data_IF_052165281332
#
_entry.id   IF_052165281332
#
_cell.length_a   1.000
_cell.length_b   1.000
_cell.length_c   1.000
_cell.angle_alpha   90.00
_cell.angle_beta   90.00
_cell.angle_gamma   90.00
#
_symmetry.space_group_name_H-M   'P 1'
#
loop_
_entity.id
_entity.type
_entity.pdbx_description
1 polymer ?
#
# COMPACT_ATOMS: atom_id res chain seq x y z
N UNK A 1 17.67 4.04 -13.14
CA UNK A 1 18.04 2.80 -14.21
C UNK A 1 19.51 3.45 -14.82
N UNK A 2 19.93 4.73 -15.47
CA UNK A 2 21.06 5.02 -16.00
C UNK A 2 22.21 4.93 -14.94
N UNK A 3 21.89 5.28 -13.79
CA UNK A 3 22.57 6.07 -13.18
C UNK A 3 23.53 5.36 -11.93
N UNK A 4 22.57 4.17 -11.41
CA UNK A 4 23.02 3.27 -10.60
C UNK A 4 22.40 1.71 -10.99
N UNK A 5 23.99 0.78 -11.09
CA UNK A 5 23.75 -0.29 -11.59
C UNK A 5 22.29 -1.31 -10.74
N UNK A 6 21.18 -1.13 -10.63
CA UNK A 6 20.03 -1.30 -10.23
C UNK A 6 18.77 -1.84 -11.21
N UNK A 7 18.56 -2.74 -11.35
CA UNK A 7 17.35 -3.32 -11.64
C UNK A 7 15.95 -3.19 -10.88
N UNK A 8 15.04 -1.82 -11.45
CA UNK A 8 13.69 -2.07 -11.01
C UNK A 8 12.84 -2.44 -11.60
N UNK A 9 12.35 -3.75 -10.68
CA UNK A 9 11.52 -4.88 -11.27
C UNK A 9 10.11 -4.50 -10.75
N UNK A 10 9.75 -3.48 -9.81
CA UNK A 10 8.10 -3.47 -10.03
C UNK A 10 8.00 -1.96 -9.67
N UNK A 11 6.99 -1.22 -9.65
CA UNK A 11 6.47 -0.02 -9.34
C UNK A 11 5.02 -0.27 -9.26
N UNK A 12 4.39 -0.40 -8.11
CA UNK A 12 3.01 -0.26 -8.29
C UNK A 12 2.44 0.11 -6.48
N UNK A 13 0.97 0.38 -6.88
CA UNK A 13 0.49 0.73 -5.78
C UNK A 13 -0.08 -0.16 -4.71
N UNK A 14 -0.22 0.02 -3.57
CA UNK A 14 -0.63 -1.02 -2.97
C UNK A 14 -2.11 -0.83 -2.65
N UNK A 15 -3.10 -1.56 -3.27
CA UNK A 15 -4.29 -1.92 -2.68
C UNK A 15 -4.58 -1.73 -1.03
N UNK A 16 -5.52 -1.42 -0.56
CA UNK A 16 -6.19 -1.59 1.18
C UNK A 16 -4.86 -0.84 1.64
N UNK A 17 -3.81 -0.34 1.32
CA UNK A 17 -2.90 0.66 2.44
C UNK A 17 -3.67 2.53 2.51
N UNK A 18 -4.51 2.32 2.15
CA UNK A 18 -4.83 3.96 2.56
C UNK A 18 -5.49 3.82 4.30
N UNK A 19 -5.46 4.26 4.98
CA UNK A 19 -6.82 4.48 6.15
C UNK A 19 -7.92 4.83 5.73
N UNK A 20 -8.90 3.96 5.86
CA UNK A 20 -10.43 4.31 5.74
C UNK A 20 -10.70 5.57 6.48
N UNK A 21 -11.60 6.30 5.77
CA UNK A 21 -12.24 7.47 6.18
C UNK A 21 -13.42 7.98 5.30
N UNK A 22 -13.72 9.05 5.64
CA UNK A 22 -15.29 9.46 4.82
C UNK A 22 -14.04 10.35 3.56
N UNK A 23 -13.31 11.03 3.84
CA UNK A 23 -11.67 11.27 3.27
C UNK A 23 -10.85 9.98 3.67
N UNK A 24 -10.47 9.37 2.46
CA UNK A 24 -9.96 8.05 2.37
C UNK A 24 -8.29 8.78 2.73
N UNK A 25 -7.62 8.02 3.19
CA UNK A 25 -5.57 8.20 3.46
C UNK A 25 -5.14 8.34 2.09
N UNK A 26 -4.02 8.61 1.63
CA UNK A 26 -3.12 8.18 -0.27
C UNK A 26 -3.01 6.74 -0.06
N UNK A 27 -3.14 6.14 -0.35
CA UNK A 27 -2.33 4.88 -1.32
C UNK A 27 -1.09 4.79 -1.23
N UNK A 28 -0.45 4.00 -0.32
CA UNK A 28 1.00 3.47 -0.45
C UNK A 28 1.85 2.83 -1.96
N UNK A 29 2.83 2.44 -2.23
CA UNK A 29 3.38 2.36 -3.25
C UNK A 29 4.37 1.23 -2.96
N UNK A 30 4.90 -0.32 -3.87
CA UNK A 30 5.58 -0.86 -3.52
C UNK A 30 6.64 -0.59 -4.85
N UNK A 31 7.83 -0.50 -3.87
CA UNK A 31 8.64 -0.57 -5.65
C UNK A 31 10.25 -1.48 -4.89
N UNK A 32 10.30 -2.41 -5.83
CA UNK A 32 11.19 -3.66 -6.03
C UNK A 32 12.25 -3.10 -7.06
N UNK A 33 13.71 -3.37 -6.12
CA UNK A 33 14.76 -3.32 -6.68
C UNK A 33 15.99 -5.09 -6.71
N UNK A 34 16.20 -5.24 -7.51
CA UNK A 34 17.22 -6.31 -7.57
C UNK A 34 18.65 -5.93 -8.41
N UNK A 35 19.55 -6.29 -7.81
CA UNK A 35 20.93 -6.32 -7.88
C UNK A 35 20.84 -7.06 -8.82
N UNK A 36 21.50 -6.62 -10.20
CA UNK A 36 22.14 -7.79 -11.43
C UNK A 36 22.87 -8.94 -11.16
N UNK A 37 22.50 -10.25 -11.53
CA UNK A 37 23.88 -11.03 -11.14
C UNK A 37 23.97 -11.76 -12.72
N UNK A 38 25.12 -11.26 -12.98
CA UNK A 38 26.08 -11.09 -14.38
C UNK A 38 26.82 -12.30 -14.36
N UNK A 39 27.43 -13.11 -13.66
CA UNK A 39 28.09 -14.11 -13.05
C UNK A 39 29.81 -12.58 -12.62
N UNK A 40 30.37 -12.91 -13.88
CA UNK A 40 31.82 -12.09 -13.81
C UNK A 40 31.56 -10.52 -14.21
N UNK A 41 30.67 -10.16 -14.19
CA UNK A 41 30.34 -8.83 -14.64
C UNK A 41 29.37 -7.92 -13.63
N UNK A 42 28.89 -8.85 -12.82
CA UNK A 42 28.36 -8.69 -11.46
C UNK A 42 28.71 -7.40 -10.56
N UNK A 43 27.86 -6.13 -10.30
CA UNK A 43 28.57 -5.73 -9.58
C UNK A 43 28.54 -5.81 -8.17
N UNK A 44 29.73 -5.51 -7.79
CA UNK A 44 29.95 -6.09 -6.04
C UNK A 44 29.26 -5.73 -5.50
N UNK A 45 28.80 -5.90 -4.03
CA UNK A 45 27.86 -5.36 -3.03
C UNK A 45 27.68 -4.34 -2.95
N UNK A 46 26.39 -4.09 -3.18
CA UNK A 46 26.02 -2.52 -3.21
C UNK A 46 25.37 -1.93 -1.58
N UNK A 47 26.02 -1.03 -1.56
CA UNK A 47 25.36 -0.45 0.33
C UNK A 47 24.03 0.42 -0.11
N UNK A 48 22.91 -0.22 0.53
CA UNK A 48 21.97 0.67 0.66
C UNK A 48 21.29 1.40 2.04
N UNK A 49 21.34 2.53 2.39
CA UNK A 49 21.34 3.27 3.34
C UNK A 49 19.54 3.67 3.53
N UNK A 50 18.88 3.33 4.13
CA UNK A 50 17.49 3.42 4.02
C UNK A 50 17.08 4.82 5.40
N UNK A 51 16.29 5.77 5.38
CA UNK A 51 15.94 6.72 6.11
C UNK A 51 14.20 6.14 6.10
N UNK A 52 13.70 5.34 6.76
CA UNK A 52 12.30 5.23 6.08
C UNK A 52 11.57 5.10 7.72
N UNK A 53 10.29 6.63 7.67
CA UNK A 53 9.47 6.44 8.88
C UNK A 53 8.49 5.19 8.49
N UNK A 54 7.45 5.35 10.13
CA UNK A 54 6.10 4.70 10.02
C UNK A 54 6.49 3.45 9.69
N UNK A 55 7.27 3.02 9.95
CA UNK A 55 7.52 1.30 10.02
C UNK A 55 6.99 0.66 10.90
N UNK A 56 6.88 1.29 12.65
CA UNK A 56 6.67 1.22 13.65
C UNK A 56 5.31 2.01 14.19
N UNK A 57 4.73 3.03 14.06
CA UNK A 57 3.82 3.91 13.91
C UNK A 57 3.08 4.30 12.49
N UNK A 58 1.68 3.94 12.21
CA UNK A 58 1.53 4.29 10.83
C UNK A 58 0.97 5.55 11.36
N UNK A 59 0.74 6.25 10.24
CA UNK A 59 0.16 7.37 9.79
C UNK A 59 -1.46 7.22 10.28
N UNK A 60 -1.56 8.13 11.18
CA UNK A 60 -2.91 8.06 12.24
C UNK A 60 -4.14 8.70 11.59
N UNK A 61 -4.93 7.80 11.85
CA UNK A 61 -6.59 8.59 11.01
C UNK A 61 -6.79 9.67 11.82
N UNK A 62 -8.10 10.48 11.44
CA UNK A 62 -8.19 11.66 12.26
C UNK A 62 -9.87 11.38 12.66
N UNK A 63 -10.46 12.20 13.34
CA UNK A 63 -12.34 12.26 13.60
C UNK A 63 -12.66 11.09 13.51
N UNK A 64 -12.16 9.61 13.81
CA UNK A 64 -12.99 8.54 13.36
C UNK A 64 -12.51 7.58 12.25
N UNK A 65 -11.73 8.30 11.51
CA UNK A 65 -10.69 8.18 10.65
C UNK A 65 -9.98 6.75 10.69
N UNK A 66 -9.73 5.57 9.86
CA UNK A 66 -8.87 4.72 10.69
C UNK A 66 -7.23 4.79 9.95
N UNK A 67 -6.16 4.17 10.79
CA UNK A 67 -5.09 4.48 10.56
C UNK A 67 -4.60 3.95 8.90
N UNK A 68 -3.33 4.23 7.94
CA UNK A 68 -2.93 3.82 6.86
C UNK A 68 -2.41 2.88 7.58
N UNK A 69 -1.80 2.17 6.34
CA UNK A 69 -0.97 0.68 6.56
C UNK A 69 0.95 1.28 6.87
N UNK A 70 1.51 0.48 7.46
CA UNK A 70 2.22 0.50 7.99
C UNK A 70 3.66 0.68 6.17
N UNK A 71 4.80 1.30 6.52
CA UNK A 71 6.11 0.94 5.81
C UNK A 71 6.59 -0.15 6.33
N UNK A 72 7.22 -0.69 5.41
CA UNK A 72 7.92 -1.76 5.42
C UNK A 72 9.41 -1.55 4.39
N UNK A 73 10.45 -2.09 4.98
CA UNK A 73 11.61 -2.23 4.09
C UNK A 73 11.76 -3.66 4.45
N UNK A 74 12.37 -4.57 3.05
CA UNK A 74 12.80 -5.38 3.48
C UNK A 74 13.71 -6.42 2.01
N UNK A 75 14.35 -7.63 2.48
CA UNK A 75 15.52 -8.02 2.19
C UNK A 75 15.25 -9.25 1.54
N UNK A 76 15.06 -9.70 0.21
CA UNK A 76 14.51 -11.39 -0.01
C UNK A 76 13.11 -11.99 0.46
N UNK A 77 12.22 -10.52 0.46
CA UNK A 77 11.22 -10.74 1.20
C UNK A 77 10.87 -11.15 2.72
N UNK A 78 12.06 -10.82 3.60
CA UNK A 78 12.03 -10.48 5.08
C UNK A 78 12.49 -9.24 5.49
N UNK A 79 11.53 -8.92 6.43
CA UNK A 79 11.62 -7.42 7.02
C UNK A 79 13.34 -7.25 7.51
N UNK A 80 13.55 -5.95 6.90
CA UNK A 80 15.08 -5.50 7.08
C UNK A 80 15.04 -4.50 8.36
N UNK A 81 15.90 -3.74 8.71
CA UNK A 81 16.25 -2.84 9.81
C UNK A 81 15.98 -1.59 8.71
N UNK A 82 15.07 -0.52 8.71
CA UNK A 82 15.36 0.54 7.81
C UNK A 82 15.83 1.49 8.37
N UNK A 83 16.70 1.35 9.47
CA UNK A 83 17.39 2.30 10.10
C UNK A 83 19.05 2.24 9.92
N UNK A 84 19.22 0.97 9.13
CA UNK A 84 20.97 0.65 9.41
C UNK A 84 21.32 0.45 7.39
N UNK A 85 22.52 0.26 7.30
CA UNK A 85 23.45 0.17 6.53
C UNK A 85 22.67 -1.26 5.88
N UNK A 86 21.66 -1.77 4.84
CA UNK A 86 21.59 -2.98 4.11
C UNK A 86 23.09 -3.26 3.19
N UNK A 87 23.42 -4.50 3.20
CA UNK A 87 24.01 -4.83 2.05
C UNK A 87 23.48 -5.86 1.45
N UNK A 88 23.97 -5.09 -0.34
CA UNK A 88 23.03 -6.43 -0.93
C UNK A 88 24.10 -6.99 -2.08
N UNK A 89 24.10 -8.15 -1.88
CA UNK A 89 25.03 -9.08 -3.12
C UNK A 89 24.03 -9.21 -4.51
N UNK A 90 24.54 -9.50 -5.69
CA UNK A 90 24.37 -10.03 -7.12
C UNK A 90 23.00 -11.08 -6.32
N UNK A 91 22.21 -10.75 -7.68
CA UNK A 91 20.97 -11.70 -6.99
C UNK A 91 20.06 -11.30 -6.35
N UNK A 92 20.29 -10.29 -5.01
CA UNK A 92 19.71 -10.07 -3.97
C UNK A 92 18.34 -9.16 -4.89
N UNK A 93 17.22 -9.20 -3.69
CA UNK A 93 15.94 -8.36 -3.99
C UNK A 93 16.52 -7.31 -2.95
N UNK A 94 15.63 -5.73 -2.69
CA UNK A 94 15.05 -5.07 -2.02
C UNK A 94 13.36 -4.57 -2.22
N UNK A 95 12.95 -4.72 -1.05
CA UNK A 95 11.75 -4.32 -1.16
C UNK A 95 10.97 -2.88 -0.50
N UNK A 96 10.86 -1.86 -1.02
CA UNK A 96 10.23 -0.35 0.13
C UNK A 96 8.78 -0.67 -0.65
N UNK A 97 8.10 -0.47 0.97
CA UNK A 97 6.71 -0.47 0.87
C UNK A 97 6.50 0.83 1.77
N UNK A 98 6.36 1.67 1.07
CA UNK A 98 5.71 3.34 1.63
C UNK A 98 4.27 2.83 2.69
N UNK A 99 4.37 3.42 3.47
CA UNK A 99 3.30 4.03 4.09
C UNK A 99 1.88 4.17 3.35
N UNK A 100 0.46 3.51 3.75
CA UNK A 100 -0.20 4.48 3.66
C UNK A 100 -0.95 5.85 4.37
N UNK A 101 -1.25 6.58 3.62
CA UNK A 101 -1.96 8.61 4.69
C UNK A 101 -3.02 7.48 5.84
N UNK A 102 -3.21 7.69 6.83
CA UNK A 102 -4.86 7.69 8.17
C UNK A 102 -5.43 8.65 7.05
N UNK A 103 -6.70 7.81 6.92
CA UNK A 103 -8.40 8.20 7.04
C UNK A 103 -8.70 9.87 7.88
N UNK A 104 -9.35 10.34 6.69
CA UNK A 104 -10.54 11.46 8.16
C UNK A 104 -12.10 11.40 7.76
N UNK A 105 -12.60 11.36 9.18
CA UNK A 105 -14.01 11.49 8.62
C UNK A 105 -14.42 9.87 9.19
N UNK A 106 -15.48 9.51 9.87
CA UNK A 106 -16.04 8.35 10.04
C UNK A 106 -16.16 7.67 8.30
N UNK A 107 -15.54 6.57 8.40
CA UNK A 107 -16.04 5.96 6.77
C UNK A 107 -17.22 5.58 6.26
N UNK A 108 -18.31 5.30 7.05
CA UNK A 108 -19.67 5.01 6.68
C UNK A 108 -20.07 5.90 6.48
N UNK A 109 -20.03 7.57 6.14
CA UNK A 109 -20.34 8.14 6.04
C UNK A 109 -19.72 9.23 4.62
N UNK A 110 -18.71 8.15 4.16
CA UNK A 110 -18.00 7.92 2.55
C UNK A 110 -19.23 7.96 1.41
N UNK A 111 -19.14 8.68 0.43
CA UNK A 111 -20.02 8.61 -0.99
C UNK A 111 -19.72 7.34 -1.38
N UNK A 112 -20.81 6.23 -1.11
CA UNK A 112 -20.64 4.71 -2.23
C UNK A 112 -20.41 4.82 -3.56
N UNK A 113 -20.21 5.85 -4.20
CA UNK A 113 -19.77 6.14 -5.82
C UNK A 113 -18.52 6.68 -5.55
N UNK A 114 -17.66 7.23 -4.36
CA UNK A 114 -16.31 7.48 -4.55
C UNK A 114 -15.75 6.08 -4.35
N UNK A 115 -16.45 5.60 -3.28
CA UNK A 115 -16.16 3.62 -3.06
C UNK A 115 -15.88 2.56 -4.05
N UNK A 116 -16.60 2.74 -4.95
CA UNK A 116 -17.09 2.29 -6.41
C UNK A 116 -15.81 2.57 -7.16
N UNK A 117 -15.85 3.70 -7.46
CA UNK A 117 -14.15 4.18 -8.27
C UNK A 117 -13.20 4.01 -7.30
N UNK A 118 -12.85 4.00 -5.87
CA UNK A 118 -11.81 3.62 -5.55
C UNK A 118 -11.79 2.33 -5.80
N UNK A 119 -12.94 1.31 -5.60
CA UNK A 119 -12.44 0.03 -6.30
C UNK A 119 -12.29 -0.28 -7.64
N UNK A 120 -13.05 0.57 -8.62
CA UNK A 120 -12.71 0.34 -10.03
C UNK A 120 -11.19 0.72 -10.11
N UNK A 121 -10.33 1.19 -9.52
CA UNK A 121 -9.51 1.82 -9.54
C UNK A 121 -7.84 0.97 -8.77
N UNK A 122 -8.45 -0.61 -8.54
CA UNK A 122 -7.73 -1.06 -7.20
C UNK A 122 -6.65 -0.48 -6.15
N UNK A 123 -7.81 0.93 -5.26
CA UNK A 123 -7.46 1.22 -4.56
C UNK A 123 -7.71 0.63 -3.06
N UNK A 124 -9.18 0.19 -3.25
CA UNK A 124 -10.11 -0.05 -2.48
C UNK A 124 -10.12 -1.86 -2.74
N UNK A 125 -10.40 -2.92 -2.47
CA UNK A 125 -10.59 -4.45 -2.64
C UNK A 125 -12.25 -4.15 -2.51
N UNK A 126 -12.80 -4.98 -2.98
CA UNK A 126 -14.39 -5.30 -2.80
C UNK A 126 -14.22 -5.68 -1.52
N UNK A 127 -13.75 -6.83 -1.05
CA UNK A 127 -13.76 -6.98 0.50
C UNK A 127 -13.66 -5.87 1.68
N UNK A 128 -12.73 -5.51 1.25
CA UNK A 128 -12.61 -3.84 1.95
C UNK A 128 -13.02 -2.70 2.01
N UNK A 129 -14.27 -2.50 0.75
CA UNK A 129 -15.36 -1.94 0.68
C UNK A 129 -16.34 -2.12 1.33
N UNK A 130 -16.48 -3.54 1.50
CA UNK A 130 -18.08 -3.87 2.55
C UNK A 130 -17.18 -3.59 3.67
N UNK A 131 -16.03 -4.05 4.33
CA UNK A 131 -15.89 -4.06 5.98
C UNK A 131 -15.33 -2.58 6.10
N UNK A 132 -14.76 -1.61 5.56
CA UNK A 132 -14.52 -0.53 5.92
C UNK A 132 -15.24 0.45 5.99
N UNK A 133 -16.25 0.69 4.74
CA UNK A 133 -17.38 1.61 4.61
C UNK A 133 -18.53 0.94 3.91
N UNK A 134 -18.87 -0.12 4.41
CA UNK A 134 -19.99 -0.80 4.32
C UNK A 134 -20.73 -0.72 3.15
N UNK A 135 -20.26 -0.48 1.86
CA UNK A 135 -20.35 -0.31 0.26
C UNK A 135 -20.35 -1.82 -0.13
N UNK A 136 -21.32 -2.23 -0.61
CA UNK A 136 -21.46 -3.76 -1.54
C UNK A 136 -21.13 -3.24 -2.86
N UNK A 137 -20.53 -4.26 -3.02
CA UNK A 137 -19.84 -3.62 -4.84
C UNK A 137 -20.02 -5.47 -5.64
N UNK A 138 -20.75 -5.09 -6.38
CA UNK A 138 -21.13 -6.39 -7.28
C UNK A 138 -20.06 -6.90 -8.03
N UNK A 139 -19.35 -7.74 -7.76
CA UNK A 139 -17.95 -8.87 -8.46
C UNK A 139 -17.64 -8.90 -9.69
N UNK A 140 -18.79 -9.10 -10.43
CA UNK A 140 -18.48 -8.88 -11.85
C UNK A 140 -18.56 -7.98 -12.63
N UNK A 141 -19.89 -6.89 -12.10
CA UNK A 141 -19.74 -5.59 -12.92
C UNK A 141 -18.47 -4.26 -11.99
N UNK A 142 -18.69 -4.67 -11.61
CA UNK A 142 -17.87 -3.64 -10.33
C UNK A 142 -18.36 -2.42 -10.25
N UNK A 143 -19.81 -2.39 -9.69
CA UNK A 143 -20.64 -1.49 -9.54
C UNK A 143 -21.61 -1.55 -8.62
N UNK A 144 -21.35 0.00 -7.84
CA UNK A 144 -21.92 -0.56 -6.45
C UNK A 144 -23.81 -1.11 -6.95
N UNK A 145 -23.98 -1.76 -5.62
CA UNK A 145 -24.90 -2.62 -5.06
C UNK A 145 -25.78 -1.30 -4.11
N UNK A 146 -27.01 -0.10 -4.44
CA UNK A 146 -27.17 0.95 -3.51
C UNK A 146 -27.92 0.50 -2.67
N UNK A 147 -28.98 -0.26 -2.68
CA UNK A 147 -30.09 -0.79 -2.13
C UNK A 147 -29.22 -1.57 -0.97
N UNK A 148 -28.41 -2.62 -1.30
CA UNK A 148 -28.03 -3.36 -0.06
C UNK A 148 -26.87 -2.33 0.66
N UNK A 149 -25.89 -1.89 0.00
CA UNK A 149 -25.39 -0.69 0.68
C UNK A 149 -26.21 -0.18 1.82
N UNK A 150 -27.28 0.74 1.15
CA UNK A 150 -28.13 1.56 2.14
C UNK A 150 -28.65 0.88 3.42
N UNK A 151 -28.95 -0.36 3.15
CA UNK A 151 -29.23 -1.28 3.94
C UNK A 151 -28.55 -2.09 5.08
N UNK A 152 -26.62 -2.54 4.88
CA UNK A 152 -25.79 -2.50 5.28
C UNK A 152 -25.41 -1.53 6.54
N UNK A 153 -25.25 -0.04 5.51
CA UNK A 153 -24.97 0.97 6.54
C UNK A 153 -26.06 1.34 7.66
N UNK A 154 -27.73 0.98 7.74
CA UNK A 154 -28.52 0.84 8.87
C UNK A 154 -27.99 0.28 9.75
N UNK A 155 -27.23 -0.47 10.08
CA UNK A 155 -26.61 -1.96 11.10
C UNK A 155 -25.44 -1.28 11.62
N UNK A 156 -25.15 -0.15 11.39
CA UNK A 156 -23.41 0.20 11.64
C UNK A 156 -23.41 1.73 12.80
#
# INVERSE_FOLDING_TARGET
ESDTSMIVEERSLIQDSGGPGKQRGGIGRRMIFRSPDDGENSCGTVSIAVQAGRYIYPPQGMFEGKDGSLAKFQKNGENADPSTLTFMDPGDQISFVSAGGGGYGNPFERDPKFVEKDVQYEYISIEKAKQDYGVIIDPDSLTLDLDATLQLRKNK
#
